data_IF_581223662548
#
_entry.id   IF_581223662548
#
_cell.length_a   1.000
_cell.length_b   1.000
_cell.length_c   1.000
_cell.angle_alpha   90.00
_cell.angle_beta   90.00
_cell.angle_gamma   90.00
#
_symmetry.space_group_name_H-M   'P 1'
#
loop_
_entity.id
_entity.type
_entity.pdbx_description
1 polymer ?
#
# COMPACT_ATOMS: atom_id res chain seq x y z
N UNK A 1 0.09 7.10 27.89
CA UNK A 1 -0.52 5.95 27.17
C UNK A 1 0.97 5.22 26.79
N UNK A 2 0.23 4.06 27.20
CA UNK A 2 2.22 3.01 27.12
C UNK A 2 2.01 2.26 25.77
N UNK A 3 3.13 2.48 24.85
CA UNK A 3 3.61 2.25 23.58
C UNK A 3 4.22 0.85 23.62
N UNK A 4 3.67 -0.05 23.43
CA UNK A 4 4.18 -1.45 23.32
C UNK A 4 4.42 -1.95 21.92
N UNK A 5 4.20 -1.68 20.62
CA UNK A 5 4.75 -1.62 19.59
C UNK A 5 5.34 -0.98 18.27
N UNK A 6 5.58 -0.89 17.92
CA UNK A 6 6.32 0.21 16.50
C UNK A 6 4.94 1.13 16.27
N UNK A 7 4.02 -0.09 15.60
CA UNK A 7 3.17 0.20 14.80
C UNK A 7 2.27 1.38 15.52
N UNK A 8 2.30 0.86 17.12
CA UNK A 8 1.22 2.29 17.80
C UNK A 8 2.32 3.67 17.62
N UNK A 9 3.34 3.72 17.62
CA UNK A 9 4.05 5.16 17.56
C UNK A 9 4.09 5.66 16.26
N UNK A 10 3.82 4.60 15.26
CA UNK A 10 3.92 4.93 13.55
C UNK A 10 2.14 5.40 13.60
N UNK A 11 0.79 5.03 14.38
CA UNK A 11 -0.31 5.70 13.82
C UNK A 11 0.07 7.24 14.86
N UNK A 12 0.15 7.27 15.92
CA UNK A 12 -0.05 8.13 16.56
C UNK A 12 0.75 9.12 16.09
N UNK A 13 1.84 8.96 15.21
CA UNK A 13 2.68 10.42 14.43
C UNK A 13 1.89 10.64 13.03
N UNK A 14 1.16 9.54 12.01
CA UNK A 14 0.34 9.74 11.62
C UNK A 14 -0.84 10.64 11.89
N UNK A 15 -1.43 10.21 12.86
CA UNK A 15 -3.14 10.30 13.57
C UNK A 15 -2.18 12.38 13.80
N UNK A 16 -1.26 12.87 14.27
CA UNK A 16 -0.65 14.33 14.82
C UNK A 16 -0.77 14.66 13.47
N UNK A 17 -0.26 13.99 12.12
CA UNK A 17 -0.10 14.72 10.98
C UNK A 17 -1.55 15.07 10.14
N UNK A 18 -2.08 13.95 10.25
CA UNK A 18 -3.53 14.26 9.78
C UNK A 18 -4.38 14.97 10.17
N UNK A 19 -4.09 15.20 11.79
CA UNK A 19 -5.07 16.76 12.80
C UNK A 19 -4.64 17.76 12.12
N UNK A 20 -3.53 18.02 11.94
CA UNK A 20 -2.46 19.09 10.95
C UNK A 20 -2.73 19.69 9.53
N UNK A 21 -3.28 18.60 8.66
CA UNK A 21 -3.66 18.42 7.29
C UNK A 21 -4.16 20.03 6.92
N UNK A 22 -4.65 20.87 7.38
CA UNK A 22 -5.21 21.91 6.84
C UNK A 22 -4.29 23.05 7.29
N UNK A 23 -2.77 22.82 8.20
CA UNK A 23 -1.55 24.34 7.89
C UNK A 23 -1.21 23.95 6.81
N UNK A 24 -0.63 25.30 6.55
CA UNK A 24 0.49 25.17 5.16
C UNK A 24 1.86 24.38 5.32
N UNK A 25 2.07 23.57 6.12
CA UNK A 25 3.05 22.92 6.28
C UNK A 25 2.55 21.35 6.34
N UNK A 26 1.13 21.16 5.77
CA UNK A 26 0.08 19.63 6.06
C UNK A 26 0.92 18.27 5.22
N UNK A 27 2.20 18.00 5.96
CA UNK A 27 2.48 16.83 5.13
C UNK A 27 1.68 15.51 4.90
N UNK A 28 0.84 15.67 5.65
CA UNK A 28 -0.05 14.82 5.35
C UNK A 28 -0.61 14.31 3.87
N UNK A 29 -0.62 15.59 3.48
CA UNK A 29 -2.02 15.96 2.07
C UNK A 29 -1.06 15.51 1.02
N UNK A 30 0.34 15.54 1.20
CA UNK A 30 1.61 15.43 0.24
C UNK A 30 2.12 14.02 0.12
N UNK A 31 1.80 13.39 1.38
CA UNK A 31 2.07 11.71 1.51
C UNK A 31 1.19 11.03 0.73
N UNK A 32 -0.11 11.57 1.52
CA UNK A 32 -1.45 10.89 1.02
C UNK A 32 -1.71 10.96 -0.81
N UNK A 33 -0.87 11.80 -1.38
CA UNK A 33 -1.60 12.46 -2.96
C UNK A 33 -0.25 11.38 -3.35
N UNK A 34 1.19 11.67 -2.90
CA UNK A 34 2.65 10.41 -3.19
C UNK A 34 1.62 8.88 -3.37
N UNK A 35 1.17 8.34 -2.12
CA UNK A 35 0.47 7.27 -1.73
C UNK A 35 -0.57 7.21 -2.94
N UNK A 36 -1.24 7.82 -3.03
CA UNK A 36 -2.49 7.32 -4.25
C UNK A 36 -1.59 7.41 -5.97
N UNK A 37 -0.92 8.66 -5.77
CA UNK A 37 -0.42 8.45 -7.57
C UNK A 37 0.86 6.64 -7.21
N UNK A 38 1.51 6.20 -6.53
CA UNK A 38 2.06 5.24 -6.29
C UNK A 38 1.09 4.43 -6.43
N UNK A 39 -0.10 3.98 -6.13
CA UNK A 39 -1.32 2.77 -6.08
C UNK A 39 -1.55 3.44 -7.60
N UNK A 40 -1.73 4.37 -7.82
CA UNK A 40 -2.42 4.12 -9.73
C UNK A 40 -1.35 3.82 -10.89
N UNK A 41 -0.21 3.98 -10.46
CA UNK A 41 1.15 3.61 -11.09
C UNK A 41 1.39 1.96 -11.31
N UNK A 42 1.43 1.80 -10.01
CA UNK A 42 1.15 0.37 -9.88
C UNK A 42 0.17 -0.66 -10.43
N UNK A 43 -1.32 -0.21 -10.65
CA UNK A 43 -2.39 -0.16 -11.07
C UNK A 43 -1.94 -0.18 -12.50
N UNK A 44 -1.89 0.86 -13.68
CA UNK A 44 -0.86 1.16 -14.69
C UNK A 44 -0.25 0.07 -15.13
N UNK A 45 1.19 -0.38 -14.13
CA UNK A 45 2.09 -1.07 -14.64
C UNK A 45 1.40 -2.93 -14.67
N UNK A 46 0.69 -2.98 -13.46
CA UNK A 46 -0.33 -4.70 -13.57
C UNK A 46 -0.73 -4.58 -14.56
N UNK A 47 -1.61 -3.77 -15.09
CA UNK A 47 -2.61 -3.68 -16.60
C UNK A 47 -1.66 -3.44 -17.61
N UNK A 48 -0.65 -2.97 -17.95
CA UNK A 48 0.17 -3.01 -19.20
C UNK A 48 1.11 -4.33 -18.81
N UNK A 49 1.78 -4.93 -18.16
CA UNK A 49 2.39 -6.16 -18.20
C UNK A 49 1.20 -6.92 -18.85
N UNK A 50 0.05 -7.47 -18.97
CA UNK A 50 -1.16 -8.42 -19.15
C UNK A 50 -1.09 -7.56 -20.67
N UNK A 51 -1.50 -6.32 -20.79
CA UNK A 51 -2.34 -6.27 -22.19
C UNK A 51 -1.20 -6.21 -22.78
N UNK A 52 -0.18 -5.32 -22.68
CA UNK A 52 1.36 -5.58 -24.07
C UNK A 52 1.63 -6.21 -24.83
N UNK A 53 1.89 -7.52 -24.33
CA UNK A 53 2.42 -8.98 -24.99
C UNK A 53 1.04 -8.82 -26.51
N UNK A 54 -0.16 -8.74 -25.90
CA UNK A 54 -1.32 -9.19 -26.78
C UNK A 54 -1.42 -7.85 -27.29
N UNK A 55 -1.06 -6.70 -27.38
CA UNK A 55 -0.76 -5.52 -28.65
C UNK A 55 0.29 -5.66 -29.32
N UNK A 56 1.43 -6.20 -29.09
CA UNK A 56 2.60 -6.63 -29.89
C UNK A 56 2.10 -7.59 -30.56
N UNK A 57 1.46 -8.54 -30.21
CA UNK A 57 0.82 -9.74 -31.11
C UNK A 57 0.22 -9.59 -32.22
N UNK A 58 -0.74 -8.43 -31.86
CA UNK A 58 -2.33 -7.78 -32.98
C UNK A 58 -1.09 -6.84 -34.49
N UNK A 59 0.74 -6.41 -33.80
CA UNK A 59 0.78 -5.55 -34.79
C UNK A 59 1.62 -5.89 -35.37
N UNK A 60 2.86 -7.16 -34.77
CA UNK A 60 3.31 -7.96 -35.59
C UNK A 60 2.87 -9.23 -36.05
N UNK A 61 2.66 -9.74 -37.29
CA UNK A 61 2.08 -10.88 -37.69
C UNK A 61 2.90 -12.38 -37.73
N UNK A 62 4.94 -11.64 -38.08
CA UNK A 62 5.53 -12.28 -38.19
C UNK A 62 6.01 -13.06 -37.11
N UNK A 63 5.55 -13.26 -35.85
CA UNK A 63 6.25 -13.01 -34.71
C UNK A 63 6.72 -14.85 -34.62
N UNK A 64 7.57 -14.95 -34.23
CA UNK A 64 8.01 -16.64 -34.33
C UNK A 64 7.38 -16.80 -32.81
N UNK A 65 6.53 -18.43 -33.54
CA UNK A 65 5.54 -18.17 -32.11
C UNK A 65 5.76 -18.52 -31.19
N UNK A 66 6.71 -19.82 -31.05
CA UNK A 66 7.75 -20.47 -29.90
C UNK A 66 8.27 -19.46 -29.04
N UNK A 67 8.97 -18.58 -29.30
CA UNK A 67 9.66 -17.20 -28.52
C UNK A 67 8.49 -16.33 -27.93
N UNK A 68 7.76 -16.36 -28.42
CA UNK A 68 6.19 -15.39 -27.94
C UNK A 68 5.20 -15.75 -26.94
N UNK A 69 5.20 -17.50 -27.21
CA UNK A 69 4.49 -17.85 -25.92
C UNK A 69 5.34 -17.74 -24.43
N UNK A 70 6.78 -17.69 -24.57
CA UNK A 70 7.79 -17.91 -23.65
C UNK A 70 7.46 -16.49 -23.10
N UNK A 71 7.43 -15.25 -23.70
CA UNK A 71 7.73 -13.99 -23.31
C UNK A 71 6.55 -13.74 -22.77
N UNK A 72 5.46 -13.84 -23.22
CA UNK A 72 3.92 -14.01 -23.26
C UNK A 72 3.83 -14.54 -21.41
N UNK A 73 4.15 -15.44 -21.11
CA UNK A 73 3.90 -16.45 -19.79
C UNK A 73 4.52 -15.68 -18.78
N UNK A 74 6.14 -14.99 -19.49
CA UNK A 74 6.75 -14.33 -18.44
C UNK A 74 6.25 -12.99 -17.96
N UNK A 75 5.74 -11.97 -18.64
CA UNK A 75 5.09 -10.83 -18.86
C UNK A 75 3.79 -11.19 -17.82
N UNK A 76 2.65 -12.31 -18.09
CA UNK A 76 1.77 -12.52 -17.83
C UNK A 76 2.16 -12.71 -16.12
N UNK A 77 2.89 -13.67 -15.77
CA UNK A 77 3.37 -13.93 -14.50
C UNK A 77 3.88 -12.88 -13.62
N UNK A 78 4.91 -11.93 -14.48
CA UNK A 78 5.18 -10.45 -13.45
C UNK A 78 3.72 -9.48 -13.06
N UNK A 79 2.77 -9.43 -14.42
CA UNK A 79 1.89 -8.17 -14.27
C UNK A 79 0.34 -9.56 -12.81
N UNK A 80 0.44 -10.10 -12.66
CA UNK A 80 -0.12 -11.24 -11.96
C UNK A 80 0.66 -10.63 -10.57
N UNK A 81 1.81 -10.88 -10.33
CA UNK A 81 2.78 -10.79 -9.28
C UNK A 81 2.11 -9.18 -8.67
N UNK A 82 2.64 -8.63 -9.58
CA UNK A 82 2.31 -6.80 -9.32
C UNK A 82 0.81 -6.64 -9.05
N UNK A 83 0.01 -7.29 -9.58
CA UNK A 83 -1.61 -7.17 -9.57
C UNK A 83 -1.61 -7.73 -7.75
N UNK A 84 -1.42 -8.46 -7.52
CA UNK A 84 -1.13 -9.36 -6.19
C UNK A 84 -0.72 -8.15 -5.12
N UNK A 85 0.52 -7.47 -5.49
CA UNK A 85 1.45 -6.39 -4.45
C UNK A 85 0.57 -5.32 -4.72
N UNK A 86 -0.48 -4.19 -5.53
CA UNK A 86 -0.82 -4.09 -5.93
C UNK A 86 -2.33 -4.01 -4.87
N UNK A 87 -3.30 -4.76 -4.75
CA UNK A 87 -4.27 -5.35 -3.52
C UNK A 87 -4.10 -4.80 -2.82
N UNK A 88 -2.78 -5.80 -1.59
CA UNK A 88 -2.16 -5.61 -0.92
C UNK A 88 -1.95 -4.71 0.05
N UNK A 89 -1.60 -3.74 -1.19
CA UNK A 89 -0.67 -1.99 -0.67
C UNK A 89 -2.70 -1.48 -0.61
N UNK A 90 -3.08 -1.57 -1.63
CA UNK A 90 -4.44 -1.18 -1.77
C UNK A 90 -5.78 -1.29 -0.31
N UNK A 91 -5.16 -2.75 0.25
CA UNK A 91 -6.42 -2.84 1.30
C UNK A 91 -5.14 -2.52 2.71
N UNK A 92 -4.19 -2.41 2.46
CA UNK A 92 -3.08 -1.41 3.31
C UNK A 92 -3.70 0.19 3.24
N UNK A 93 -3.95 0.34 2.71
CA UNK A 93 -4.67 1.88 2.52
C UNK A 93 -5.33 1.96 3.31
N UNK A 94 -6.60 1.50 2.49
CA UNK A 94 -7.58 1.73 2.95
C UNK A 94 -8.19 1.31 4.91
N UNK A 95 -6.90 -0.12 5.02
CA UNK A 95 -7.17 0.29 6.92
C UNK A 95 -6.45 1.37 7.03
N UNK A 96 -5.66 2.08 6.68
CA UNK A 96 -5.09 3.02 7.21
C UNK A 96 -5.87 4.39 7.33
N UNK A 97 -6.82 4.51 5.98
CA UNK A 97 -7.89 5.69 6.58
C UNK A 97 -9.29 5.17 7.39
N UNK A 98 -9.74 4.10 7.10
CA UNK A 98 -10.46 3.51 7.91
C UNK A 98 -9.98 3.86 9.81
N UNK A 99 -8.64 3.47 9.90
CA UNK A 99 -7.89 4.17 11.42
C UNK A 99 -8.02 5.56 11.94
N UNK A 100 -7.87 5.97 11.34
CA UNK A 100 -7.57 7.65 11.04
C UNK A 100 -9.42 7.84 11.57
N UNK A 101 -10.43 7.48 10.81
CA UNK A 101 -12.03 7.67 10.72
C UNK A 101 -12.00 7.41 12.28
N UNK A 102 -11.88 5.72 12.71
CA UNK A 102 -11.86 5.42 13.78
C UNK A 102 -11.82 6.21 14.98
N UNK A 103 -10.31 6.97 15.19
CA UNK A 103 -9.82 7.80 16.17
C UNK A 103 -10.06 8.74 15.99
N UNK A 104 -10.73 9.77 14.63
CA UNK A 104 -11.26 10.76 15.38
C UNK A 104 -12.88 11.38 15.12
N UNK A 105 -13.32 10.59 14.68
CA UNK A 105 -14.91 10.38 14.38
C UNK A 105 -15.77 9.99 15.57
N UNK A 106 -15.14 8.95 16.00
CA UNK A 106 -15.62 7.68 16.57
C UNK A 106 -14.96 7.67 18.09
N UNK A 107 -13.74 8.53 18.60
CA UNK A 107 -13.20 7.98 19.82
C UNK A 107 -12.50 7.21 20.13
N UNK A 108 -12.50 6.08 18.73
CA UNK A 108 -12.18 4.35 19.34
C UNK A 108 -10.91 4.55 19.35
N UNK A 109 -9.94 4.50 20.07
CA UNK A 109 -8.31 4.11 19.74
C UNK A 109 -8.24 2.90 19.75
N UNK A 110 -8.60 1.63 20.66
CA UNK A 110 -8.56 0.71 20.46
C UNK A 110 -8.95 -0.32 19.46
N UNK A 111 -10.57 0.30 18.28
CA UNK A 111 -10.45 -0.03 17.38
C UNK A 111 -9.57 0.65 16.33
N UNK A 112 -9.29 1.55 16.51
CA UNK A 112 -8.22 2.76 15.57
C UNK A 112 -6.92 2.18 15.26
N UNK A 113 -6.08 1.49 16.78
CA UNK A 113 -5.15 0.74 16.34
C UNK A 113 -5.07 -0.90 16.06
N UNK A 114 -6.19 -1.68 16.00
CA UNK A 114 -6.48 -2.84 15.46
C UNK A 114 -6.32 -2.63 14.06
N UNK A 115 -7.48 -1.91 13.23
CA UNK A 115 -6.89 -1.38 12.01
C UNK A 115 -5.88 -0.73 11.45
N UNK A 116 -5.48 -0.34 12.21
CA UNK A 116 -3.81 0.02 11.56
C UNK A 116 -2.94 -0.93 11.62
N UNK A 117 -2.82 -2.26 12.83
CA UNK A 117 -2.15 -3.21 12.65
C UNK A 117 -2.22 -3.92 11.35
N UNK A 118 -3.41 -4.07 11.33
CA UNK A 118 -4.03 -4.51 9.93
C UNK A 118 -3.10 -4.10 8.70
N UNK A 119 -3.42 -2.88 8.27
CA UNK A 119 -2.59 -2.02 8.12
C UNK A 119 -1.32 -2.15 7.75
N UNK A 120 -0.66 -2.82 8.81
CA UNK A 120 0.90 -2.50 8.72
C UNK A 120 0.90 -4.50 8.35
N UNK A 121 0.05 -5.31 8.29
CA UNK A 121 0.23 -6.52 8.27
C UNK A 121 0.21 -6.51 6.57
N UNK A 122 -0.82 -5.99 6.31
CA UNK A 122 -1.03 -5.86 4.36
C UNK A 122 -0.10 -5.28 3.70
N UNK A 123 0.73 -3.63 4.08
CA UNK A 123 1.79 -3.68 4.04
C UNK A 123 2.99 -4.15 3.85
N UNK A 124 3.17 -5.46 4.45
CA UNK A 124 3.91 -6.47 4.97
C UNK A 124 5.33 -5.63 5.69
N UNK A 125 4.44 -4.44 6.40
CA UNK A 125 5.64 -4.27 7.21
C UNK A 125 5.72 -5.18 8.92
N UNK A 126 6.52 -6.14 8.78
CA UNK A 126 6.50 -6.29 9.70
C UNK A 126 7.50 -6.71 11.14
N UNK A 127 8.36 -5.21 10.43
CA UNK A 127 9.11 -4.37 11.41
C UNK A 127 8.14 -3.62 12.73
N UNK A 128 7.04 -3.07 11.64
CA UNK A 128 6.19 -2.22 12.74
C UNK A 128 6.02 -3.44 13.71
N UNK A 129 5.32 -4.95 13.44
CA UNK A 129 4.58 -5.79 14.10
C UNK A 129 5.51 -5.73 15.89
N UNK A 130 6.90 -5.28 15.76
CA UNK A 130 7.87 -6.01 16.53
C UNK A 130 7.81 -5.24 17.53
N UNK A 131 7.75 -5.92 19.27
CA UNK A 131 7.75 -4.87 20.50
C UNK A 131 8.53 -4.26 20.56
N UNK A 132 8.70 -2.95 20.84
CA UNK A 132 9.39 -2.14 21.06
C UNK A 132 10.54 -2.40 22.20
N UNK A 133 11.54 -2.24 22.11
CA UNK A 133 12.64 -2.90 23.38
C UNK A 133 12.37 -1.91 24.12
N UNK A 134 11.75 -0.73 24.51
CA UNK A 134 12.06 0.02 25.72
C UNK A 134 11.08 -0.39 27.09
N UNK A 135 11.21 -1.35 27.59
CA UNK A 135 11.05 -1.40 28.98
C UNK A 135 11.00 -0.63 29.80
N UNK A 136 10.11 0.08 30.55
CA UNK A 136 10.18 0.94 31.45
C UNK A 136 11.81 1.22 31.65
N UNK A 137 11.99 3.03 31.64
CA UNK A 137 12.76 3.77 32.50
C UNK A 137 12.04 5.35 32.65
#
# INVERSE_FOLDING_TARGET
MYISYIYEYDFYDLLVSYKERNSKEGNYYRKRKIKILSLLFQLLFGIGFIILPFAVKILDKDLNEDNFFIVLGFLLTIGIIISIIFVFNFISFIFTVLALKKAIKEEDDKKALKLYKYSCIFAFNFTALRKTSRVGK
#
